data_IF_819419197630
#
_entry.id   IF_819419197630
#
_cell.length_a   1.000
_cell.length_b   1.000
_cell.length_c   1.000
_cell.angle_alpha   90.00
_cell.angle_beta   90.00
_cell.angle_gamma   90.00
#
_symmetry.space_group_name_H-M   'P 1'
#
loop_
_entity.id
_entity.type
_entity.pdbx_description
1 polymer ?
#
# COMPACT_ATOMS: atom_id res chain seq x y z
N UNK A 1 -64.97 -33.56 -11.24
CA UNK A 1 -65.91 -32.89 -12.47
C UNK A 1 -65.34 -31.47 -13.31
N UNK A 2 -65.13 -31.42 -14.54
CA UNK A 2 -63.68 -30.73 -14.62
C UNK A 2 -64.08 -30.00 -15.95
N UNK A 3 -62.34 -29.03 -16.23
CA UNK A 3 -61.78 -28.87 -17.69
C UNK A 3 -60.26 -28.26 -17.23
N UNK A 4 -59.50 -28.82 -17.22
CA UNK A 4 -58.69 -29.72 -18.51
C UNK A 4 -58.61 -29.26 -19.87
N UNK A 5 -57.25 -29.02 -20.07
CA UNK A 5 -56.65 -29.38 -21.37
C UNK A 5 -54.98 -29.04 -21.30
N UNK A 6 -54.38 -29.82 -21.18
CA UNK A 6 -53.21 -30.58 -21.53
C UNK A 6 -52.47 -30.18 -23.06
N UNK A 7 -50.72 -30.58 -22.40
CA UNK A 7 -50.24 -31.14 -23.15
C UNK A 7 -49.79 -30.84 -24.55
N UNK A 8 -48.02 -30.57 -24.58
CA UNK A 8 -47.11 -31.86 -24.52
C UNK A 8 -45.81 -31.75 -24.95
N UNK A 9 -44.55 -32.23 -24.72
CA UNK A 9 -43.25 -31.77 -24.40
C UNK A 9 -42.97 -32.29 -25.72
N UNK A 10 -41.58 -31.32 -25.60
CA UNK A 10 -40.61 -32.06 -26.70
C UNK A 10 -39.38 -31.47 -25.89
N UNK A 11 -38.35 -32.68 -26.17
CA UNK A 11 -36.75 -32.26 -26.04
C UNK A 11 -35.78 -31.57 -26.76
N UNK A 12 -34.80 -31.48 -25.96
CA UNK A 12 -33.91 -30.49 -27.35
C UNK A 12 -32.58 -30.40 -25.98
N UNK A 13 -31.73 -31.12 -26.94
CA UNK A 13 -30.24 -31.81 -27.12
C UNK A 13 -29.71 -30.53 -26.49
N UNK A 14 -28.76 -30.86 -25.96
CA UNK A 14 -26.92 -30.04 -25.38
C UNK A 14 -26.32 -29.55 -26.97
N UNK A 15 -25.81 -28.54 -26.62
CA UNK A 15 -24.38 -28.51 -27.18
C UNK A 15 -23.27 -27.75 -26.36
N UNK A 16 -21.99 -28.12 -26.41
CA UNK A 16 -20.88 -27.21 -26.01
C UNK A 16 -20.31 -26.17 -26.77
N UNK A 17 -20.12 -25.75 -26.78
CA UNK A 17 -18.87 -24.85 -27.67
C UNK A 17 -18.17 -23.55 -26.79
N UNK A 18 -17.06 -23.89 -26.76
CA UNK A 18 -16.01 -22.45 -26.52
C UNK A 18 -16.26 -21.45 -27.47
N UNK A 19 -15.88 -20.18 -26.99
CA UNK A 19 -15.74 -18.75 -27.73
C UNK A 19 -14.42 -18.27 -27.54
N UNK A 20 -13.89 -18.13 -29.24
CA UNK A 20 -12.14 -17.63 -29.61
C UNK A 20 -12.54 -16.42 -29.56
N UNK A 21 -11.74 -15.09 -29.30
CA UNK A 21 -11.56 -14.18 -29.72
C UNK A 21 -10.49 -14.08 -30.89
N UNK A 22 -11.79 -13.51 -32.20
CA UNK A 22 -11.03 -12.90 -33.07
C UNK A 22 -12.06 -12.66 -34.07
N UNK A 23 -12.52 -10.84 -33.98
CA UNK A 23 -12.92 -10.64 -35.53
C UNK A 23 -13.69 -9.04 -34.92
N UNK A 24 -12.34 -7.97 -35.11
CA UNK A 24 -13.13 -6.66 -35.33
C UNK A 24 -11.81 -5.98 -35.99
N UNK A 25 -11.79 -5.83 -37.27
CA UNK A 25 -11.49 -5.27 -38.30
C UNK A 25 -12.05 -5.04 -39.50
N UNK A 26 -12.81 -3.85 -40.08
CA UNK A 26 -13.23 -3.96 -41.50
C UNK A 26 -12.77 -3.29 -42.39
N UNK A 27 -13.05 -3.63 -43.68
CA UNK A 27 -12.25 -3.44 -44.62
C UNK A 27 -12.46 -1.78 -45.65
N UNK A 28 -11.48 -1.75 -46.43
CA UNK A 28 -11.55 -0.84 -47.41
C UNK A 28 -10.81 -0.42 -47.91
N UNK A 29 -10.42 0.24 -49.38
CA UNK A 29 -10.04 -0.75 -50.01
C UNK A 29 -7.72 -0.40 -51.12
N UNK A 30 -8.02 -1.18 -51.64
CA UNK A 30 -6.22 -1.35 -52.62
C UNK A 30 -5.72 0.28 -53.29
N UNK A 31 -4.45 0.24 -52.92
CA UNK A 31 -3.80 0.78 -53.85
C UNK A 31 -2.48 0.20 -53.85
N UNK A 32 -2.16 0.39 -55.19
CA UNK A 32 -1.05 -0.72 -55.93
C UNK A 32 0.29 0.14 -56.05
N UNK A 33 1.06 -0.13 -55.27
CA UNK A 33 2.48 0.25 -55.20
C UNK A 33 4.15 -0.86 -54.65
N UNK A 34 4.55 -1.51 -55.80
CA UNK A 34 5.65 -3.04 -55.70
C UNK A 34 6.85 -1.95 -55.20
N UNK A 35 7.59 -2.05 -54.60
CA UNK A 35 9.29 -2.27 -54.48
C UNK A 35 9.70 -3.28 -53.84
N UNK A 36 10.82 -3.98 -54.88
CA UNK A 36 10.97 -5.30 -53.29
C UNK A 36 11.86 -4.95 -52.63
N UNK A 37 11.93 -5.36 -51.65
CA UNK A 37 13.08 -5.81 -50.44
C UNK A 37 13.66 -7.07 -50.41
N UNK A 38 14.95 -7.49 -50.75
CA UNK A 38 15.69 -8.22 -50.81
C UNK A 38 16.35 -8.46 -49.87
N UNK A 39 15.89 -10.30 -49.43
CA UNK A 39 16.58 -10.80 -48.15
C UNK A 39 18.49 -10.98 -48.19
N UNK A 40 18.74 -10.98 -47.04
CA UNK A 40 20.22 -11.59 -46.61
C UNK A 40 20.02 -12.82 -45.97
N UNK A 41 20.79 -13.60 -45.98
CA UNK A 41 20.52 -14.84 -44.95
C UNK A 41 21.41 -14.92 -43.79
N UNK A 42 21.21 -16.10 -42.92
CA UNK A 42 21.50 -15.27 -41.66
C UNK A 42 23.03 -16.21 -41.12
N UNK A 43 23.75 -14.78 -40.57
CA UNK A 43 24.91 -15.49 -39.97
C UNK A 43 24.72 -15.03 -38.15
N UNK A 44 25.93 -16.05 -37.45
CA UNK A 44 24.66 -16.68 -36.05
C UNK A 44 25.71 -15.61 -34.69
N UNK A 45 24.59 -16.00 -33.99
CA UNK A 45 25.13 -15.39 -32.44
C UNK A 45 24.52 -16.61 -31.49
N UNK A 46 25.83 -17.45 -30.94
CA UNK A 46 25.65 -18.04 -29.90
C UNK A 46 25.22 -17.47 -28.65
N UNK A 47 24.43 -17.63 -27.25
CA UNK A 47 24.20 -16.83 -26.17
C UNK A 47 25.30 -16.86 -25.43
N UNK A 48 25.80 -15.72 -25.45
CA UNK A 48 26.86 -15.84 -23.97
C UNK A 48 26.47 -15.78 -22.57
N UNK A 49 27.35 -16.40 -21.84
CA UNK A 49 26.79 -16.88 -20.33
C UNK A 49 26.44 -15.88 -19.39
N UNK A 50 25.46 -15.90 -18.59
CA UNK A 50 25.18 -15.01 -17.83
C UNK A 50 26.26 -14.81 -16.49
N UNK A 51 26.75 -13.40 -17.19
CA UNK A 51 27.58 -13.33 -16.03
C UNK A 51 26.81 -12.70 -14.67
N UNK A 52 26.84 -13.01 -13.65
CA UNK A 52 26.51 -12.41 -12.26
C UNK A 52 27.82 -11.14 -11.88
N UNK A 53 26.51 -10.23 -12.01
CA UNK A 53 26.66 -8.78 -11.41
C UNK A 53 27.39 -9.14 -9.75
N UNK A 54 27.67 -8.91 -8.97
CA UNK A 54 27.93 -9.70 -7.57
C UNK A 54 28.12 -7.98 -7.36
N UNK A 55 26.64 -7.12 -6.51
CA UNK A 55 26.98 -5.96 -6.31
C UNK A 55 27.78 -5.84 -5.39
N UNK A 56 28.40 -5.19 -5.45
CA UNK A 56 29.83 -4.39 -4.18
C UNK A 56 28.97 -3.24 -3.82
N UNK A 57 28.62 -4.47 -2.37
CA UNK A 57 27.55 -3.72 -1.52
C UNK A 57 28.56 -1.91 -0.78
N UNK A 58 28.01 -0.98 -1.66
CA UNK A 58 28.65 0.43 -0.41
C UNK A 58 28.04 -0.09 1.07
N UNK A 59 29.14 -0.36 1.50
CA UNK A 59 29.52 -0.78 2.90
C UNK A 59 29.41 0.52 4.10
N UNK A 60 28.01 0.66 4.20
CA UNK A 60 28.38 1.31 5.55
C UNK A 60 26.38 0.52 6.23
N UNK A 61 26.74 -0.10 6.85
CA UNK A 61 25.65 -0.72 7.89
C UNK A 61 24.77 0.84 7.98
N UNK A 62 23.80 1.03 7.12
CA UNK A 62 22.65 1.65 7.29
C UNK A 62 22.38 1.64 8.90
N UNK A 63 21.24 2.22 9.70
CA UNK A 63 20.75 2.00 11.08
C UNK A 63 19.97 1.38 11.11
N UNK A 64 18.98 0.62 11.43
CA UNK A 64 17.82 -0.02 11.47
C UNK A 64 16.92 1.32 11.87
N UNK A 65 15.60 1.20 10.99
CA UNK A 65 14.61 2.50 11.67
C UNK A 65 14.11 2.26 13.43
N UNK A 66 14.37 3.38 13.97
CA UNK A 66 13.89 3.43 15.73
C UNK A 66 12.70 2.62 15.81
N UNK A 67 13.38 2.11 17.07
CA UNK A 67 12.19 1.05 17.10
C UNK A 67 11.67 1.79 18.70
N UNK A 68 10.29 2.17 18.74
CA UNK A 68 9.31 2.63 19.66
C UNK A 68 8.75 1.87 20.47
N UNK A 69 8.76 1.32 21.85
CA UNK A 69 8.23 0.63 22.33
C UNK A 69 7.11 1.43 23.17
N UNK A 70 5.98 0.98 22.86
CA UNK A 70 4.40 1.34 24.10
C UNK A 70 3.95 -0.13 25.16
N UNK A 71 4.62 -1.07 24.54
CA UNK A 71 3.89 -2.21 25.64
C UNK A 71 3.59 -2.40 27.06
N UNK A 72 4.41 -1.40 27.80
CA UNK A 72 4.16 -1.10 28.72
C UNK A 72 2.85 0.41 29.45
N UNK A 73 2.74 0.30 28.91
CA UNK A 73 1.50 1.53 28.50
C UNK A 73 0.59 1.29 29.68
N UNK A 74 0.18 2.05 30.62
CA UNK A 74 -1.05 1.64 31.38
C UNK A 74 -2.41 1.95 30.44
N UNK A 75 -2.63 2.69 29.44
CA UNK A 75 -3.65 2.94 28.91
C UNK A 75 -3.33 3.54 27.22
N UNK A 76 -4.59 3.57 26.51
CA UNK A 76 -4.22 4.19 25.19
C UNK A 76 -3.75 5.56 24.87
N UNK A 77 -3.98 6.13 25.79
CA UNK A 77 -3.38 7.44 25.98
C UNK A 77 -2.08 7.99 26.36
N UNK A 78 -1.66 6.88 27.51
CA UNK A 78 -0.30 7.30 28.07
C UNK A 78 0.37 6.50 26.83
N UNK A 79 -0.34 5.05 25.91
CA UNK A 79 0.58 4.89 24.50
C UNK A 79 0.83 5.68 23.73
N UNK A 80 -0.08 6.55 23.24
CA UNK A 80 -0.12 8.18 22.42
C UNK A 80 0.98 8.66 23.15
N UNK A 81 0.94 9.27 24.46
CA UNK A 81 1.79 9.97 24.47
C UNK A 81 3.77 9.19 24.82
N UNK A 82 3.61 8.74 24.92
CA UNK A 82 5.21 7.73 25.14
C UNK A 82 5.52 7.78 23.73
N UNK A 83 4.47 7.06 22.41
CA UNK A 83 5.38 7.49 21.05
C UNK A 83 5.43 9.12 20.86
N UNK A 84 4.27 9.46 20.80
CA UNK A 84 4.31 11.37 20.44
C UNK A 84 5.72 12.02 21.14
N UNK A 85 6.58 11.11 22.62
CA UNK A 85 7.53 11.84 23.08
C UNK A 85 8.61 11.78 22.57
N UNK A 86 8.81 9.82 21.87
CA UNK A 86 9.85 9.52 21.06
C UNK A 86 9.63 9.87 20.11
N UNK A 87 8.69 10.23 19.15
CA UNK A 87 9.14 10.01 17.88
C UNK A 87 9.02 11.77 17.67
N UNK A 88 8.99 12.66 18.75
CA UNK A 88 8.64 14.00 18.44
C UNK A 88 9.19 14.62 16.89
N UNK A 89 10.16 14.50 17.03
CA UNK A 89 11.33 15.65 15.81
C UNK A 89 10.67 14.91 14.16
N UNK A 90 10.60 13.00 14.45
CA UNK A 90 9.63 12.66 13.08
C UNK A 90 8.51 12.91 12.66
N UNK A 91 7.79 12.90 13.98
CA UNK A 91 6.12 13.41 13.64
C UNK A 91 6.12 14.79 13.11
N UNK A 92 7.45 15.76 13.76
CA UNK A 92 7.33 16.97 13.36
C UNK A 92 7.55 16.71 11.52
N UNK A 93 8.77 16.02 10.97
CA UNK A 93 9.49 15.95 9.98
C UNK A 93 7.78 15.55 8.97
N UNK A 94 6.99 14.57 9.37
CA UNK A 94 6.09 14.21 8.84
C UNK A 94 5.19 15.44 8.75
N UNK A 95 4.80 15.70 9.45
CA UNK A 95 3.83 17.06 9.59
C UNK A 95 4.61 18.15 8.46
N UNK A 96 5.52 18.50 8.53
CA UNK A 96 6.42 19.25 7.52
C UNK A 96 6.07 18.89 6.00
N UNK A 97 6.13 17.33 5.86
CA UNK A 97 6.65 16.95 4.45
C UNK A 97 5.21 16.78 3.85
N UNK A 98 3.84 16.50 4.75
CA UNK A 98 2.50 16.24 4.19
C UNK A 98 1.95 17.90 4.27
N UNK A 99 2.05 18.75 4.83
CA UNK A 99 1.71 20.21 4.64
C UNK A 99 2.25 20.96 2.97
N UNK A 100 3.50 20.56 3.04
CA UNK A 100 3.59 20.97 1.33
C UNK A 100 3.47 20.00 0.96
N UNK A 101 2.67 18.85 0.64
CA UNK A 101 2.30 17.77 -0.29
C UNK A 101 0.96 18.16 -0.75
N UNK A 102 0.12 18.75 0.52
CA UNK A 102 -1.27 18.95 0.51
C UNK A 102 -1.48 20.36 0.06
N UNK A 103 -0.37 21.51 0.18
CA UNK A 103 -0.33 22.16 -0.27
C UNK A 103 0.05 22.54 -1.95
N UNK A 104 0.52 21.01 -2.46
CA UNK A 104 0.74 21.18 -3.67
C UNK A 104 -0.76 20.96 -4.36
N UNK A 105 -1.59 20.51 -3.80
CA UNK A 105 -2.55 19.85 -4.27
C UNK A 105 -3.46 21.38 -3.87
N UNK A 106 -3.66 22.80 -3.40
CA UNK A 106 -4.02 23.94 -3.00
C UNK A 106 -4.75 23.62 -1.82
N UNK A 107 -4.31 22.95 -0.81
CA UNK A 107 -5.17 22.85 0.45
C UNK A 107 -3.76 23.12 1.47
N UNK A 108 -4.17 24.31 2.10
CA UNK A 108 -3.21 24.41 3.23
C UNK A 108 -3.23 23.18 4.52
N UNK A 109 -2.29 23.52 5.15
CA UNK A 109 -2.05 22.83 6.35
C UNK A 109 -3.56 22.93 7.37
N UNK A 110 -4.13 24.00 7.83
CA UNK A 110 -4.99 24.02 8.69
C UNK A 110 -6.33 23.36 7.79
N UNK A 111 -6.32 23.81 6.75
CA UNK A 111 -7.90 23.22 5.94
C UNK A 111 -7.38 21.57 5.90
N UNK A 112 -6.17 21.33 5.86
CA UNK A 112 -6.30 19.50 5.83
C UNK A 112 -6.09 19.37 7.15
N UNK A 113 -5.89 20.03 8.36
CA UNK A 113 -6.53 19.11 9.77
C UNK A 113 -7.72 19.52 9.68
N UNK A 114 -8.32 20.48 9.68
CA UNK A 114 -10.11 20.49 9.85
C UNK A 114 -10.63 19.59 8.68
N UNK A 115 -10.17 19.09 7.68
CA UNK A 115 -11.16 18.10 6.77
C UNK A 115 -10.72 16.94 7.36
N UNK A 116 -10.03 16.05 8.44
CA UNK A 116 -9.83 15.36 9.15
C UNK A 116 -10.24 15.31 10.80
N UNK A 117 -10.37 16.19 10.98
CA UNK A 117 -10.84 16.42 12.27
C UNK A 117 -12.56 15.86 12.24
N UNK A 118 -13.19 15.52 10.49
CA UNK A 118 -14.77 15.06 10.42
C UNK A 118 -14.60 13.50 10.58
N UNK A 119 -13.41 12.87 10.38
CA UNK A 119 -13.75 11.42 10.72
C UNK A 119 -13.15 10.86 12.49
N UNK A 120 -12.99 11.96 13.25
CA UNK A 120 -13.02 11.83 14.74
C UNK A 120 -14.07 10.63 15.30
N UNK A 121 -15.32 11.02 14.84
CA UNK A 121 -16.76 10.26 15.12
C UNK A 121 -16.65 8.45 14.45
N UNK A 122 -15.74 8.54 13.27
CA UNK A 122 -15.94 7.50 12.80
C UNK A 122 -14.87 6.54 13.34
N UNK A 123 -13.74 7.12 13.70
CA UNK A 123 -12.76 6.71 14.41
C UNK A 123 -13.05 5.97 15.54
N UNK A 124 -13.75 7.07 16.53
CA UNK A 124 -13.89 6.76 17.85
C UNK A 124 -15.12 5.55 17.98
N UNK A 125 -15.68 4.87 16.54
CA UNK A 125 -16.67 4.10 16.14
C UNK A 125 -16.13 2.63 16.08
N UNK A 126 -14.86 2.98 15.49
CA UNK A 126 -14.37 1.73 15.09
C UNK A 126 -13.62 1.26 16.92
N UNK A 127 -13.27 2.21 16.96
CA UNK A 127 -12.73 1.75 18.56
C UNK A 127 -12.32 3.46 19.19
N UNK A 128 -12.95 3.63 20.33
CA UNK A 128 -12.58 4.89 21.23
C UNK A 128 -11.14 5.06 21.94
N UNK A 129 -10.48 4.02 22.08
CA UNK A 129 -8.97 3.43 22.12
C UNK A 129 -8.02 4.52 21.15
N UNK A 130 -8.10 4.16 19.96
CA UNK A 130 -7.68 4.92 19.30
C UNK A 130 -7.61 6.05 18.95
N UNK A 131 -9.06 7.03 19.34
CA UNK A 131 -8.91 8.20 19.71
C UNK A 131 -8.26 8.68 20.98
N UNK A 132 -8.23 8.09 21.81
CA UNK A 132 -7.05 8.39 22.68
C UNK A 132 -5.93 8.76 22.82
N UNK A 133 -5.46 7.75 22.29
CA UNK A 133 -4.50 7.23 21.67
C UNK A 133 -3.36 8.75 20.58
N UNK A 134 -4.40 8.98 19.71
CA UNK A 134 -4.36 9.88 19.03
C UNK A 134 -4.33 11.47 19.59
N UNK A 135 -4.73 11.20 20.70
CA UNK A 135 -4.44 12.93 21.77
C UNK A 135 -3.52 12.73 22.91
N UNK A 136 -3.12 11.61 23.03
CA UNK A 136 -1.75 11.35 23.81
C UNK A 136 -0.40 11.58 22.77
N UNK A 137 -0.86 11.12 21.65
CA UNK A 137 0.38 11.45 20.99
C UNK A 137 0.51 12.95 20.34
N UNK A 138 -1.01 13.40 20.25
CA UNK A 138 -0.57 14.72 20.31
C UNK A 138 -0.14 15.08 21.29
N UNK A 139 -0.07 14.95 22.44
CA UNK A 139 0.37 15.82 23.99
C UNK A 139 1.77 15.40 23.83
N UNK A 140 2.38 13.71 23.56
CA UNK A 140 3.68 13.72 23.91
C UNK A 140 4.45 14.49 22.61
N UNK A 141 3.99 14.88 21.73
CA UNK A 141 4.95 15.48 20.43
C UNK A 141 4.98 16.34 20.86
N UNK A 142 3.88 17.30 21.31
CA UNK A 142 3.69 18.63 20.68
C UNK A 142 2.96 19.29 19.67
N UNK A 143 2.71 18.10 18.80
CA UNK A 143 1.48 18.42 17.86
C UNK A 143 -0.03 19.23 18.09
N UNK A 144 -0.69 19.68 17.00
CA UNK A 144 -1.73 19.41 17.46
C UNK A 144 -2.78 17.91 17.24
N UNK A 145 -3.87 17.92 17.48
CA UNK A 145 -4.50 16.69 17.56
C UNK A 145 -5.58 16.83 16.09
N UNK A 146 -5.53 18.22 15.53
CA UNK A 146 -6.17 17.85 14.34
C UNK A 146 -4.58 17.58 13.14
N UNK A 147 -3.32 17.79 13.14
CA UNK A 147 -1.96 17.45 12.45
C UNK A 147 -2.31 16.15 12.71
N UNK A 148 -1.78 15.09 13.59
CA UNK A 148 -2.04 13.54 13.61
C UNK A 148 -3.37 13.37 13.38
N UNK A 149 -5.00 13.45 13.26
CA UNK A 149 -5.81 13.49 12.10
C UNK A 149 -5.45 13.47 10.69
N UNK A 150 -4.76 14.86 10.24
CA UNK A 150 -4.21 14.80 9.02
C UNK A 150 -3.77 13.57 8.56
N UNK A 151 -2.49 13.13 9.62
CA UNK A 151 -1.23 12.00 9.14
C UNK A 151 -2.40 10.96 9.02
N UNK A 152 -2.93 10.37 9.85
CA UNK A 152 -4.18 9.16 10.07
C UNK A 152 -4.98 9.39 8.90
N UNK A 153 -5.67 10.24 8.42
CA UNK A 153 -6.64 10.15 7.75
C UNK A 153 -6.07 10.71 6.11
N UNK A 154 -4.77 10.77 5.46
CA UNK A 154 -4.22 11.65 4.48
C UNK A 154 -4.81 11.02 3.42
N UNK A 155 -4.94 9.42 3.39
CA UNK A 155 -5.61 8.96 1.88
C UNK A 155 -6.84 9.58 1.82
N UNK A 156 -8.03 10.22 2.99
CA UNK A 156 -8.92 9.81 2.66
C UNK A 156 -9.43 11.54 2.42
N UNK A 157 -8.23 12.49 2.56
CA UNK A 157 -8.51 14.11 2.37
C UNK A 157 -7.91 14.34 1.43
N UNK A 158 -6.86 13.95 1.09
CA UNK A 158 -6.14 14.23 -0.62
C UNK A 158 -7.33 14.16 -1.43
N UNK A 159 -6.87 14.73 -2.15
CA UNK A 159 -8.16 14.93 -3.54
C UNK A 159 -7.84 13.25 -4.62
N UNK A 160 -8.61 13.13 -5.20
CA UNK A 160 -8.70 11.58 -5.92
C UNK A 160 -8.12 12.06 -7.35
N UNK A 161 -8.25 13.60 -7.81
CA UNK A 161 -7.14 14.36 -8.50
C UNK A 161 -5.52 14.45 -8.01
N UNK A 162 -4.46 13.94 -7.91
CA UNK A 162 -3.56 14.37 -7.20
C UNK A 162 -3.21 15.37 -8.40
N UNK A 163 -2.85 16.71 -7.59
CA UNK A 163 -2.42 17.85 -8.30
C UNK A 163 -4.10 18.64 -8.93
N UNK A 164 -4.63 19.95 -8.87
CA UNK A 164 -5.11 20.48 -9.25
C UNK A 164 -4.56 21.24 -10.71
N UNK A 165 -4.60 21.33 -11.75
CA UNK A 165 -3.78 22.46 -12.43
C UNK A 165 -3.97 23.79 -12.72
N UNK A 166 -3.75 24.41 -11.27
CA UNK A 166 -4.48 25.46 -10.65
C UNK A 166 -3.02 26.41 -9.91
N UNK A 167 -1.92 26.59 -10.25
CA UNK A 167 -0.71 26.80 -9.77
C UNK A 167 -1.16 28.07 -8.27
N UNK A 168 -1.98 28.80 -8.71
CA UNK A 168 -2.21 30.06 -8.05
C UNK A 168 -2.95 29.01 -6.54
N UNK A 169 -3.16 28.39 -6.32
CA UNK A 169 -4.31 27.46 -5.37
C UNK A 169 -3.02 26.66 -4.73
N UNK A 170 -2.38 26.53 -5.15
CA UNK A 170 -0.57 26.16 -4.51
C UNK A 170 0.21 26.50 -3.69
N UNK A 171 0.29 28.00 -4.09
CA UNK A 171 0.86 29.24 -3.89
C UNK A 171 0.66 29.31 -2.84
N UNK A 172 -1.13 29.85 -2.76
CA UNK A 172 -1.88 30.23 -1.76
C UNK A 172 -1.91 29.42 -0.65
N UNK A 173 -1.97 28.11 -0.72
CA UNK A 173 -1.43 26.89 0.13
C UNK A 173 -0.37 26.98 1.24
N UNK A 174 0.63 27.58 0.00
CA UNK A 174 2.21 27.20 0.43
C UNK A 174 2.34 28.70 1.38
N UNK A 175 1.70 29.93 1.10
CA UNK A 175 1.69 30.75 1.81
C UNK A 175 1.48 31.08 3.00
N UNK A 176 -0.12 30.27 3.19
CA UNK A 176 -0.57 30.17 4.46
C UNK A 176 0.24 29.03 4.98
N UNK A 177 0.53 28.33 4.95
CA UNK A 177 1.58 27.28 5.41
C UNK A 177 2.73 27.91 6.63
N UNK A 178 3.23 29.10 5.15
CA UNK A 178 4.13 29.96 6.22
C UNK A 178 3.95 30.88 7.44
N UNK A 179 2.84 31.35 6.98
CA UNK A 179 2.24 32.54 8.08
C UNK A 179 2.10 31.65 9.11
N UNK A 180 1.82 30.06 9.00
CA UNK A 180 1.41 29.67 10.08
C UNK A 180 2.70 28.85 10.84
N UNK A 181 3.82 29.43 10.52
CA UNK A 181 5.12 28.83 11.08
C UNK A 181 5.58 27.21 10.65
N UNK A 182 4.74 27.08 9.39
CA UNK A 182 5.36 25.73 9.12
C UNK A 182 6.31 25.65 8.08
N UNK A 183 7.51 25.52 8.36
CA UNK A 183 8.84 26.03 6.74
C UNK A 183 8.50 25.16 5.38
N UNK A 184 8.88 25.67 4.93
CA UNK A 184 8.68 25.27 3.33
C UNK A 184 10.51 24.76 3.56
N UNK A 185 10.64 23.02 3.61
CA UNK A 185 11.64 22.07 3.08
C UNK A 185 11.95 22.40 1.80
N UNK A 186 11.75 22.69 0.94
CA UNK A 186 12.45 23.40 -0.63
C UNK A 186 13.02 25.16 -0.41
N UNK A 187 12.50 26.09 0.22
CA UNK A 187 12.46 27.21 0.08
C UNK A 187 12.14 28.05 -1.00
N UNK A 188 12.96 28.75 -1.83
CA UNK A 188 12.19 29.16 -3.20
C UNK A 188 12.75 28.34 -4.40
N UNK A 189 12.82 27.16 -4.62
CA UNK A 189 12.64 25.94 -4.95
C UNK A 189 11.15 25.69 -5.81
N UNK A 190 11.19 26.21 -7.24
CA UNK A 190 9.92 26.25 -7.64
C UNK A 190 9.36 24.64 -7.63
N UNK A 191 8.23 24.74 -7.27
CA UNK A 191 7.15 22.77 -7.22
C UNK A 191 7.22 21.99 -8.91
N UNK A 192 7.85 21.56 -8.94
CA UNK A 192 7.68 20.45 -9.91
C UNK A 192 6.25 19.49 -10.38
N UNK A 193 5.71 20.13 -10.69
CA UNK A 193 3.93 19.38 -11.08
C UNK A 193 4.37 17.98 -11.48
N UNK A 194 5.50 17.66 -11.66
CA UNK A 194 5.46 15.88 -12.15
C UNK A 194 6.03 14.85 -10.84
N UNK A 195 5.18 15.73 -9.87
CA UNK A 195 5.65 14.84 -8.61
C UNK A 195 4.51 13.51 -8.61
N UNK A 196 4.77 12.30 -9.14
CA UNK A 196 4.08 11.30 -8.89
C UNK A 196 3.40 10.39 -8.04
N UNK A 197 2.39 10.06 -8.34
CA UNK A 197 1.96 9.31 -7.09
C UNK A 197 2.98 7.85 -6.93
N UNK A 198 2.80 7.60 -5.64
CA UNK A 198 3.28 6.82 -4.77
C UNK A 198 2.71 5.49 -5.32
N UNK A 199 3.59 4.20 -5.30
CA UNK A 199 3.53 3.16 -5.54
C UNK A 199 3.84 2.01 -4.73
N UNK A 200 3.19 0.81 -4.90
CA UNK A 200 3.78 -0.46 -3.84
C UNK A 200 3.91 -1.20 -4.80
N UNK A 201 4.46 -2.66 -4.31
CA UNK A 201 3.95 -3.94 -4.89
C UNK A 201 4.04 -5.27 -3.96
N UNK A 202 3.17 -5.62 -4.02
CA UNK A 202 3.25 -6.86 -2.64
C UNK A 202 2.94 -8.44 -3.24
N UNK A 203 3.24 -9.41 -2.59
CA UNK A 203 3.06 -10.78 -2.79
C UNK A 203 2.86 -11.44 -1.81
N UNK A 204 2.36 -12.50 -1.52
CA UNK A 204 1.61 -13.06 -0.30
C UNK A 204 1.76 -14.76 -0.85
N UNK A 205 1.99 -15.92 -0.34
CA UNK A 205 2.59 -16.83 -0.49
C UNK A 205 1.95 -17.71 0.32
N UNK A 206 1.09 -18.44 0.08
CA UNK A 206 0.58 -19.49 1.09
C UNK A 206 1.52 -20.44 1.28
N UNK A 207 0.92 -21.72 2.66
CA UNK A 207 2.16 -22.45 3.14
C UNK A 207 2.12 -23.36 1.65
N UNK A 208 1.27 -23.74 1.21
CA UNK A 208 1.24 -25.00 0.05
C UNK A 208 1.88 -24.15 -1.13
N UNK A 209 2.04 -23.26 -1.22
CA UNK A 209 3.57 -22.77 -2.05
C UNK A 209 4.38 -22.14 -2.03
N UNK A 210 5.07 -22.55 -0.69
CA UNK A 210 6.19 -21.78 -0.25
C UNK A 210 6.98 -22.95 0.21
N UNK A 211 8.58 -23.01 0.18
CA UNK A 211 9.21 -23.85 0.48
C UNK A 211 9.41 -24.54 1.58
N UNK A 212 8.87 -24.15 3.21
CA UNK A 212 9.17 -24.58 4.05
C UNK A 212 7.92 -24.00 4.76
N UNK A 213 6.78 -24.36 4.08
CA UNK A 213 5.24 -24.71 4.73
C UNK A 213 4.53 -23.99 5.19
N UNK A 214 4.36 -22.11 5.68
CA UNK A 214 4.05 -21.77 5.77
C UNK A 214 4.21 -20.53 5.26
N UNK A 215 3.12 -19.09 5.82
CA UNK A 215 2.52 -18.28 4.80
C UNK A 215 3.70 -17.14 5.17
N UNK A 216 3.98 -16.50 3.90
CA UNK A 216 4.66 -15.40 3.51
C UNK A 216 4.26 -13.71 2.70
N UNK A 217 4.66 -12.52 3.27
CA UNK A 217 3.97 -11.61 2.24
C UNK A 217 5.19 -10.94 2.20
N UNK A 218 5.41 -10.40 1.33
CA UNK A 218 6.18 -9.24 0.87
C UNK A 218 6.18 -8.14 0.09
N UNK A 219 6.43 -7.03 0.24
CA UNK A 219 5.98 -5.72 -0.36
C UNK A 219 7.11 -4.48 -0.03
N UNK A 220 7.07 -4.04 -1.20
CA UNK A 220 7.74 -2.81 -1.39
C UNK A 220 7.11 -1.68 -0.93
N UNK A 221 7.56 -0.59 -0.19
CA UNK A 221 6.54 0.49 -0.01
C UNK A 221 7.05 2.03 -0.74
N UNK A 222 7.26 1.92 -1.93
CA UNK A 222 7.31 3.32 -2.82
C UNK A 222 6.69 4.38 -2.09
N UNK A 223 7.65 6.00 -2.25
CA UNK A 223 6.85 7.21 -1.58
C UNK A 223 8.19 8.15 -1.81
N UNK A 224 7.82 9.45 -1.51
CA UNK A 224 8.64 10.56 -1.29
C UNK A 224 9.68 10.28 -0.69
N UNK A 225 11.04 9.98 -1.39
CA UNK A 225 12.05 9.84 -0.65
C UNK A 225 12.42 10.15 1.11
N UNK A 226 12.20 11.94 0.70
CA UNK A 226 12.16 12.29 2.05
C UNK A 226 11.82 11.77 3.14
N UNK A 227 10.80 10.97 3.12
CA UNK A 227 9.71 10.10 3.98
C UNK A 227 10.30 9.59 4.89
N UNK A 228 11.35 8.89 4.38
CA UNK A 228 12.31 7.63 5.36
C UNK A 228 12.99 8.06 6.11
N UNK A 229 13.06 9.40 6.71
CA UNK A 229 14.01 9.89 7.46
C UNK A 229 12.48 9.93 9.03
N UNK A 230 11.17 9.82 8.62
CA UNK A 230 10.10 9.90 9.57
C UNK A 230 9.82 7.96 9.97
N UNK A 231 10.55 7.34 9.17
CA UNK A 231 10.15 5.54 9.24
C UNK A 231 10.40 5.20 10.69
N UNK A 232 9.26 4.53 11.71
CA UNK A 232 9.81 3.79 12.53
C UNK A 232 8.98 2.73 13.08
N UNK A 233 9.90 1.33 13.84
CA UNK A 233 9.18 0.67 14.20
C UNK A 233 8.59 0.66 15.36
N UNK A 234 7.00 0.35 15.43
CA UNK A 234 6.21 0.54 16.54
C UNK A 234 5.76 -0.77 17.16
N UNK A 235 6.36 -0.85 18.15
CA UNK A 235 5.73 -1.81 19.18
C UNK A 235 4.59 -1.79 19.66
N UNK A 236 3.47 -1.99 19.70
CA UNK A 236 2.32 -1.56 20.62
C UNK A 236 1.11 -2.74 20.85
N UNK A 237 0.13 -2.64 21.70
CA UNK A 237 -1.02 -3.44 22.05
C UNK A 237 -2.38 -3.14 21.35
N UNK A 238 -2.79 -3.99 20.42
CA UNK A 238 -4.42 -3.92 20.12
C UNK A 238 -5.25 -4.33 21.25
N UNK A 239 -6.58 -3.89 21.40
CA UNK A 239 -7.62 -4.19 22.36
C UNK A 239 -8.01 -5.60 22.81
N UNK A 240 -7.56 -6.81 21.84
CA UNK A 240 -7.47 -7.87 22.35
C UNK A 240 -6.47 -8.36 23.20
N UNK A 241 -5.57 -7.62 23.74
CA UNK A 241 -4.45 -7.79 24.19
C UNK A 241 -3.27 -8.09 23.24
N UNK A 242 -3.32 -8.34 21.58
CA UNK A 242 -1.96 -8.94 20.94
C UNK A 242 -1.07 -7.93 20.82
N UNK A 243 0.09 -8.23 20.98
CA UNK A 243 1.10 -7.39 20.33
C UNK A 243 1.54 -7.08 18.78
N UNK A 244 1.47 -5.84 18.90
CA UNK A 244 1.44 -5.73 17.52
C UNK A 244 2.93 -4.97 17.15
N UNK A 245 3.65 -5.64 16.00
CA UNK A 245 4.71 -5.08 15.73
C UNK A 245 4.75 -4.08 14.07
N UNK A 246 5.07 -2.59 13.77
CA UNK A 246 4.43 -1.80 12.48
C UNK A 246 5.35 -1.26 11.95
N UNK A 247 6.11 -1.61 10.94
CA UNK A 247 6.71 -0.14 10.03
C UNK A 247 5.50 0.89 9.55
N UNK A 248 6.29 2.18 10.12
CA UNK A 248 4.95 3.15 9.92
C UNK A 248 5.80 4.39 9.89
N UNK A 249 5.24 5.56 9.46
CA UNK A 249 5.41 6.54 9.63
C UNK A 249 5.14 7.23 10.37
N UNK A 250 6.45 7.94 11.46
CA UNK A 250 6.21 8.96 12.69
C UNK A 250 4.88 9.60 12.49
N UNK A 251 3.61 9.25 13.45
CA UNK A 251 2.43 10.23 14.01
C UNK A 251 0.96 9.17 13.25
N UNK A 252 1.46 7.82 12.72
CA UNK A 252 0.47 7.01 12.06
C UNK A 252 0.31 6.05 13.42
N UNK A 253 -1.03 5.69 13.62
CA UNK A 253 -1.19 4.48 14.57
C UNK A 253 -0.46 3.05 13.96
N UNK A 254 -0.72 2.58 12.28
CA UNK A 254 -0.56 1.58 11.62
C UNK A 254 0.60 1.81 10.07
N UNK A 255 0.77 0.59 10.10
CA UNK A 255 0.99 0.93 8.32
C UNK A 255 1.20 -0.67 8.17
N UNK A 256 2.39 -0.99 7.56
CA UNK A 256 2.87 -2.27 7.04
C UNK A 256 3.29 -2.92 8.82
N UNK A 257 3.10 -4.31 8.92
CA UNK A 257 3.32 -5.41 10.33
C UNK A 257 3.02 -6.35 10.11
N UNK A 258 3.44 -7.06 11.72
CA UNK A 258 3.03 -8.44 12.02
C UNK A 258 2.40 -8.64 13.01
N UNK A 259 1.81 -9.20 14.18
CA UNK A 259 1.23 -9.32 15.36
C UNK A 259 1.66 -11.14 15.81
N UNK A 260 1.90 -11.16 17.39
CA UNK A 260 2.34 -11.74 18.07
C UNK A 260 1.55 -13.78 17.12
N UNK A 261 0.14 -13.46 16.77
CA UNK A 261 -0.20 -14.78 16.19
C UNK A 261 0.08 -15.31 14.76
N UNK A 262 0.79 -14.06 14.53
CA UNK A 262 1.81 -14.79 12.87
C UNK A 262 0.99 -13.86 11.80
N UNK A 263 -0.13 -13.32 12.36
CA UNK A 263 -1.13 -12.14 11.42
C UNK A 263 -0.53 -11.08 10.87
N UNK A 264 -0.17 -10.83 9.73
CA UNK A 264 0.46 -10.13 8.49
C UNK A 264 -0.44 -9.43 7.88
N UNK A 265 0.22 -7.71 8.06
CA UNK A 265 -0.34 -7.09 6.97
C UNK A 265 0.25 -5.82 5.82
N UNK A 266 0.24 -5.78 4.51
CA UNK A 266 0.84 -4.43 4.01
C UNK A 266 -0.22 -3.83 3.79
N UNK A 267 -0.09 -2.56 2.70
CA UNK A 267 -0.79 -1.76 2.48
C UNK A 267 -0.25 -1.05 0.79
N UNK A 268 -1.26 -1.55 -0.53
CA UNK A 268 -1.24 -0.37 -1.42
C UNK A 268 -2.20 0.46 -1.46
N UNK A 269 -2.08 1.80 -1.84
CA UNK A 269 -2.90 2.60 -2.37
C UNK A 269 -3.47 2.40 -3.55
N UNK A 270 -4.98 2.33 -3.13
CA UNK A 270 -5.96 2.06 -4.82
C UNK A 270 -6.46 3.71 -5.03
N UNK A 271 -7.06 4.27 -5.69
CA UNK A 271 -7.89 5.13 -6.42
C UNK A 271 -9.36 4.83 -7.14
N UNK A 272 -10.58 5.46 -6.04
CA UNK A 272 -11.35 5.52 -6.20
C UNK A 272 -12.05 6.40 -7.25
N UNK A 273 -12.84 6.81 -8.16
CA UNK A 273 -13.93 7.86 -8.63
C UNK A 273 -14.99 8.64 -7.35
N UNK A 274 -14.76 7.63 -6.42
CA UNK A 274 -15.39 8.04 -4.89
C UNK A 274 -14.77 8.19 -3.94
N UNK A 275 -13.88 8.20 -4.10
CA UNK A 275 -12.52 8.60 -2.89
C UNK A 275 -13.10 10.31 -1.88
N UNK A 276 -13.20 10.17 -0.65
CA UNK A 276 -13.38 11.37 0.08
C UNK A 276 -15.02 11.54 -0.19
N UNK A 277 -16.23 10.99 -1.00
CA UNK A 277 -17.47 11.56 -1.23
C UNK A 277 -18.04 11.19 -0.19
N UNK A 278 -17.76 10.50 0.71
CA UNK A 278 -18.58 9.95 2.11
C UNK A 278 -17.17 9.71 3.24
N UNK A 279 -18.18 10.37 4.51
CA UNK A 279 -17.13 9.26 5.68
C UNK A 279 -17.22 7.95 6.13
N UNK A 280 -16.26 7.11 5.90
CA UNK A 280 -15.71 6.12 6.18
C UNK A 280 -14.58 5.61 7.14
N UNK A 281 -14.10 4.56 7.30
CA UNK A 281 -12.69 4.03 7.94
C UNK A 281 -11.58 4.53 7.29
N UNK A 282 -10.61 5.46 7.94
CA UNK A 282 -9.38 5.40 7.34
C UNK A 282 -8.41 4.50 7.00
N UNK A 283 -7.86 4.23 6.21
CA UNK A 283 -7.04 3.52 5.95
C UNK A 283 -6.29 3.17 7.15
N UNK A 284 -5.21 3.99 7.68
CA UNK A 284 -4.58 3.82 8.42
C UNK A 284 -5.28 3.10 10.20
N UNK A 285 -5.96 3.80 10.22
CA UNK A 285 -7.02 3.25 11.40
C UNK A 285 -7.61 1.69 10.97
N UNK A 286 -8.33 1.20 10.00
CA UNK A 286 -8.53 -0.35 9.23
C UNK A 286 -7.09 -0.92 9.58
N UNK A 287 -6.11 -0.23 9.05
CA UNK A 287 -5.15 -1.22 9.33
C UNK A 287 -4.54 -1.83 10.71
N UNK A 288 -4.94 -0.46 11.48
CA UNK A 288 -4.51 -0.27 13.16
C UNK A 288 -5.08 -1.47 13.58
N UNK A 289 -6.53 -1.55 13.23
CA UNK A 289 -7.88 -2.32 13.61
C UNK A 289 -7.65 -3.69 13.12
N UNK A 290 -7.67 -3.89 11.88
CA UNK A 290 -7.33 -5.30 11.67
C UNK A 290 -5.63 -6.07 11.75
N UNK A 291 -4.73 -5.01 12.55
CA UNK A 291 -3.35 -6.13 13.07
C UNK A 291 -3.71 -6.19 14.37
N UNK A 292 -4.81 -6.15 14.83
CA UNK A 292 -5.53 -7.03 16.25
C UNK A 292 -5.89 -8.00 15.80
N UNK A 293 -6.10 -8.46 14.36
CA UNK A 293 -6.84 -9.88 13.84
C UNK A 293 -5.81 -10.90 14.41
N UNK A 294 -6.18 -12.33 14.12
CA UNK A 294 -5.48 -13.62 14.33
C UNK A 294 -5.53 -14.38 13.03
N UNK A 295 -6.10 -14.13 12.39
CA UNK A 295 -6.33 -14.80 11.05
C UNK A 295 -6.46 -14.37 9.71
N UNK A 296 -6.74 -14.30 8.54
CA UNK A 296 -7.45 -13.77 7.16
C UNK A 296 -8.48 -13.80 7.30
N UNK A 297 -9.29 -15.14 7.62
CA UNK A 297 -10.77 -15.43 8.23
C UNK A 297 -11.37 -14.69 9.40
N UNK A 298 -10.60 -13.85 10.20
CA UNK A 298 -11.28 -12.67 10.77
C UNK A 298 -11.21 -11.09 10.39
N UNK A 299 -9.51 -11.34 9.94
CA UNK A 299 -9.81 -9.78 8.82
C UNK A 299 -11.06 -10.03 7.77
N UNK A 300 -11.14 -10.82 7.53
CA UNK A 300 -12.84 -10.68 6.74
C UNK A 300 -14.14 -10.72 7.44
N UNK A 301 -14.38 -10.89 8.44
CA UNK A 301 -15.13 -11.03 9.67
C UNK A 301 -15.08 -9.35 10.03
N UNK A 302 -14.20 -8.68 10.06
CA UNK A 302 -13.61 -7.46 10.32
C UNK A 302 -14.01 -6.57 9.42
N UNK A 303 -13.78 -6.57 8.12
CA UNK A 303 -14.06 -5.62 7.49
C UNK A 303 -15.87 -6.03 7.04
N UNK A 304 -16.33 -6.99 6.92
CA UNK A 304 -18.04 -7.02 7.22
C UNK A 304 -18.67 -6.38 8.12
N UNK A 305 -17.96 -6.45 9.81
CA UNK A 305 -18.67 -5.81 10.58
C UNK A 305 -18.87 -4.30 10.54
N UNK A 306 -17.41 -4.08 10.12
CA UNK A 306 -17.21 -2.28 9.83
C UNK A 306 -18.20 -1.37 8.21
N UNK A 307 -18.89 -2.76 7.89
CA UNK A 307 -19.80 -2.10 6.18
C UNK A 307 -20.64 -2.45 7.15
N UNK A 308 -21.12 -3.55 7.42
CA UNK A 308 -22.90 -3.61 7.80
C UNK A 308 -23.36 -3.53 9.21
N UNK A 309 -22.52 -3.85 9.96
CA UNK A 309 -22.75 -4.08 11.50
C UNK A 309 -23.08 -2.34 12.13
N UNK A 310 -21.43 -1.31 11.58
CA UNK A 310 -21.10 -0.34 12.02
C UNK A 310 -21.74 1.01 11.22
N UNK A 311 -21.99 0.16 9.64
CA UNK A 311 -22.73 1.04 8.76
C UNK A 311 -21.07 2.05 7.98
N UNK A 312 -20.40 1.81 8.73
CA UNK A 312 -19.14 3.08 8.28
C UNK A 312 -18.58 2.80 7.06
N UNK A 313 -18.19 1.52 6.24
CA UNK A 313 -17.89 1.49 5.25
C UNK A 313 -15.81 2.41 5.10
N UNK A 314 -15.57 2.08 4.02
CA UNK A 314 -14.07 2.67 3.89
C UNK A 314 -14.05 4.22 3.08
N UNK A 315 -13.14 4.85 3.99
CA UNK A 315 -13.05 6.32 3.80
C UNK A 315 -12.46 6.20 2.11
N UNK A 316 -11.17 5.36 1.63
CA UNK A 316 -10.64 5.99 0.42
C UNK A 316 -10.12 4.27 -0.09
N UNK A 317 -9.79 4.21 -1.07
CA UNK A 317 -9.70 3.36 -1.79
C UNK A 317 -8.38 2.45 -1.36
N UNK A 318 -8.19 1.23 -0.86
CA UNK A 318 -6.77 0.48 -0.89
C UNK A 318 -6.65 -0.51 -1.26
N UNK A 319 -5.73 -1.47 -1.06
CA UNK A 319 -5.92 -3.05 -0.83
C UNK A 319 -4.70 -3.10 0.15
N UNK A 320 -5.44 -4.55 0.91
CA UNK A 320 -4.81 -4.74 2.35
C UNK A 320 -4.41 -6.07 2.20
N UNK A 321 -3.42 -6.54 1.56
CA UNK A 321 -2.58 -8.18 1.48
C UNK A 321 -2.52 -8.46 2.93
N UNK A 322 -2.87 -9.43 3.00
CA UNK A 322 -2.89 -10.06 4.01
C UNK A 322 -2.02 -11.50 4.24
N UNK A 323 -1.30 -12.21 5.56
CA UNK A 323 -1.38 -13.44 5.59
C UNK A 323 -1.25 -13.64 6.96
N UNK A 324 -1.36 -15.06 6.98
CA UNK A 324 -1.53 -15.46 8.49
C UNK A 324 -0.85 -17.15 9.27
N UNK A 325 -1.08 -17.52 9.99
CA UNK A 325 -0.48 -18.56 10.52
C UNK A 325 -0.88 -19.88 10.53
N UNK A 326 -2.10 -20.27 9.46
CA UNK A 326 -2.53 -21.01 9.28
C UNK A 326 -2.36 -21.23 7.68
N UNK A 327 -1.18 -20.66 7.53
CA UNK A 327 -1.05 -20.42 5.97
C UNK A 327 -1.98 -20.39 4.67
N UNK A 328 -2.73 -19.33 5.10
CA UNK A 328 -3.89 -18.67 4.17
C UNK A 328 -3.07 -16.77 3.90
N UNK A 329 -3.64 -16.38 2.42
CA UNK A 329 -3.00 -15.37 2.44
C UNK A 329 -4.57 -14.87 1.43
N UNK A 330 -4.62 -13.50 1.58
CA UNK A 330 -5.71 -13.26 0.52
C UNK A 330 -5.52 -11.47 0.74
N UNK A 331 -5.68 -10.55 -0.31
CA UNK A 331 -5.79 -9.43 -0.91
C UNK A 331 -7.47 -8.75 -0.46
N UNK A 332 -7.02 -7.89 0.47
CA UNK A 332 -8.67 -7.34 0.02
C UNK A 332 -8.25 -5.97 -0.47
N UNK A 333 -9.55 -5.77 -1.76
CA UNK A 333 -9.78 -4.66 -2.04
C UNK A 333 -10.74 -3.42 -1.51
N UNK A 334 -10.82 -2.59 -0.56
CA UNK A 334 -11.58 -1.26 0.03
C UNK A 334 -11.60 -0.11 -1.02
N UNK A 335 -12.67 0.21 -0.67
CA UNK A 335 -13.27 1.49 -1.29
C UNK A 335 -14.74 2.01 -0.67
N UNK A 336 -14.78 3.31 -0.85
CA UNK A 336 -16.06 4.02 -0.71
C UNK A 336 -17.40 3.52 -0.96
N UNK A 337 -17.50 2.04 -2.25
CA UNK A 337 -18.07 1.22 -2.71
C UNK A 337 -18.16 -0.14 -2.02
N UNK A 338 -17.43 -0.21 -1.13
CA UNK A 338 -17.48 -1.52 -0.26
C UNK A 338 -15.66 -2.21 -0.22
N UNK A 339 -15.83 -3.57 -0.14
CA UNK A 339 -14.97 -4.23 -0.41
C UNK A 339 -14.98 -5.79 -1.13
N UNK A 340 -13.64 -6.19 -1.65
CA UNK A 340 -14.05 -7.28 -2.64
C UNK A 340 -12.04 -8.30 -2.29
N UNK A 341 -12.57 -9.46 -2.39
CA UNK A 341 -11.12 -9.98 -1.95
C UNK A 341 -10.67 -11.02 -3.46
N UNK A 342 -9.23 -10.53 -3.72
CA UNK A 342 -8.31 -11.42 -4.53
C UNK A 342 -8.02 -12.71 -3.79
N UNK A 343 -8.21 -13.51 -4.31
CA UNK A 343 -7.83 -14.79 -3.68
C UNK A 343 -6.62 -15.55 -4.41
N UNK A 344 -5.42 -16.40 -3.79
CA UNK A 344 -4.27 -16.41 -4.68
C UNK A 344 -4.48 -17.64 -5.51
N UNK A 345 -3.79 -17.15 -6.90
CA UNK A 345 -3.93 -18.35 -8.05
C UNK A 345 -2.74 -19.09 -8.03
N UNK A 346 -2.75 -20.51 -7.52
CA UNK A 346 -1.59 -21.59 -6.99
C UNK A 346 -0.71 -21.01 -6.39
N UNK A 347 -1.58 -21.12 -5.36
CA UNK A 347 -1.30 -20.33 -3.92
C UNK A 347 0.10 -18.98 -3.92
N UNK A 348 -0.14 -18.18 -4.56
CA UNK A 348 0.61 -16.86 -4.80
C UNK A 348 -0.38 -16.02 -5.14
N UNK A 349 -0.48 -14.81 -4.54
CA UNK A 349 -0.77 -13.76 -5.28
C UNK A 349 -0.34 -12.79 -5.02
N UNK A 350 -0.30 -11.46 -6.20
CA UNK A 350 0.22 -10.59 -6.15
C UNK A 350 -0.38 -9.61 -6.54
N UNK A 351 -0.24 -8.16 -6.21
CA UNK A 351 -0.77 -6.84 -6.00
C UNK A 351 -0.14 -5.79 -6.42
N UNK A 352 -0.67 -4.57 -6.59
CA UNK A 352 0.02 -3.03 -7.43
C UNK A 352 -0.91 -2.32 -6.59
N UNK A 353 -1.01 -1.44 -7.44
CA UNK A 353 -1.85 0.04 -7.06
C UNK A 353 -3.18 0.24 -7.76
N UNK A 354 -4.13 -0.75 -8.94
CA UNK A 354 -4.97 -0.68 -8.74
C UNK A 354 -6.15 -1.82 -8.70
N UNK A 355 -6.88 -1.70 -9.23
CA UNK A 355 -8.47 -2.73 -8.66
C UNK A 355 -8.20 -3.84 -9.90
N UNK A 356 -8.02 -4.85 -9.27
CA UNK A 356 -8.08 -6.06 -9.58
C UNK A 356 -9.53 -7.30 -9.57
N UNK A 357 -10.49 -7.01 -8.16
CA UNK A 357 -11.19 -7.82 -8.33
C UNK A 357 -12.65 -7.19 -9.17
N UNK A 358 -13.20 -7.85 -9.58
CA UNK A 358 -14.07 -7.76 -11.06
C UNK A 358 -15.42 -6.97 -10.53
N UNK A 359 -15.55 -6.95 -9.08
CA UNK A 359 -16.86 -6.49 -8.26
C UNK A 359 -16.33 -4.49 -8.43
N UNK A 360 -15.16 -4.34 -8.10
CA UNK A 360 -14.69 -3.10 -8.03
C UNK A 360 -14.18 -2.06 -9.42
N UNK A 361 -13.80 -3.10 -10.57
CA UNK A 361 -13.18 -2.17 -11.31
C UNK A 361 -13.85 -1.51 -11.91
N UNK A 362 -15.16 -0.81 -11.63
CA UNK A 362 -15.81 0.46 -12.39
C UNK A 362 -15.63 1.38 -11.26
N UNK A 363 -14.47 1.13 -10.13
CA UNK A 363 -14.71 2.11 -9.35
C UNK A 363 -13.04 2.82 -9.68
N UNK A 364 -12.35 1.77 -10.25
CA UNK A 364 -11.15 2.77 -10.61
C UNK A 364 -10.82 4.33 -11.16
N UNK A 365 -10.21 4.73 -10.38
CA UNK A 365 -9.97 6.77 -11.09
C UNK A 365 -8.40 6.30 -11.69
N UNK A 366 -8.80 7.35 -12.91
CA UNK A 366 -7.51 7.52 -13.98
C UNK A 366 -6.40 7.41 -13.26
N UNK A 367 -5.15 6.64 -13.85
CA UNK A 367 -4.03 6.55 -13.58
C UNK A 367 -3.05 7.45 -14.20
N UNK A 368 -2.35 8.34 -13.47
CA UNK A 368 -1.55 9.70 -13.80
C UNK A 368 -0.50 8.38 -14.89
N UNK A 369 0.23 8.89 -15.95
CA UNK A 369 1.17 8.12 -16.72
C UNK A 369 2.27 7.83 -15.74
N UNK A 370 2.28 8.38 -14.56
CA UNK A 370 4.00 7.67 -13.98
C UNK A 370 3.56 6.89 -13.34
N UNK A 371 2.14 6.12 -13.30
CA UNK A 371 1.94 4.85 -12.67
C UNK A 371 2.19 3.54 -13.27
N UNK A 372 3.05 2.77 -13.09
CA UNK A 372 3.52 1.25 -13.65
C UNK A 372 2.75 0.46 -13.13
N UNK A 373 1.85 0.82 -12.52
CA UNK A 373 1.41 -0.51 -11.92
C UNK A 373 0.41 -1.79 -12.45
N UNK A 374 0.56 -1.74 -13.93
CA UNK A 374 -0.22 -2.63 -14.58
C UNK A 374 0.97 -3.52 -14.89
N UNK A 375 2.31 -2.95 -15.42
CA UNK A 375 3.58 -3.37 -15.96
C UNK A 375 4.21 -3.93 -14.87
N UNK A 376 4.39 -3.50 -13.49
CA UNK A 376 4.73 -4.23 -12.19
C UNK A 376 3.91 -5.26 -11.72
N UNK A 377 2.50 -5.28 -11.91
CA UNK A 377 2.02 -6.19 -11.85
C UNK A 377 2.26 -7.90 -12.56
N UNK A 378 2.40 -7.37 -14.43
CA UNK A 378 2.70 -8.29 -15.00
C UNK A 378 4.44 -9.05 -14.64
N UNK A 379 5.40 -7.99 -14.17
CA UNK A 379 5.88 -8.54 -13.30
C UNK A 379 6.47 -9.24 -12.23
N UNK A 380 5.96 -8.45 -11.27
CA UNK A 380 5.09 -9.34 -10.10
C UNK A 380 4.71 -10.90 -10.50
N UNK A 381 3.83 -11.04 -11.71
CA UNK A 381 3.50 -12.25 -11.89
C UNK A 381 4.54 -13.28 -12.99
N UNK A 382 5.38 -12.75 -12.99
CA UNK A 382 6.75 -13.89 -13.61
C UNK A 382 7.51 -14.38 -12.60
N UNK A 383 7.87 -13.37 -11.48
CA UNK A 383 8.26 -13.77 -9.84
C UNK A 383 7.18 -15.22 -9.12
N UNK A 384 6.40 -14.96 -9.59
CA UNK A 384 5.10 -15.92 -8.77
C UNK A 384 5.14 -17.26 -9.56
N UNK A 385 5.77 -17.20 -10.61
CA UNK A 385 5.82 -18.86 -11.01
C UNK A 385 7.15 -19.58 -10.43
N UNK A 386 7.92 -19.11 -9.63
CA UNK A 386 9.19 -19.56 -9.06
C UNK A 386 8.47 -20.59 -8.05
N UNK A 387 7.16 -21.29 -7.78
CA UNK A 387 6.80 -22.06 -6.57
C UNK A 387 7.54 -23.28 -7.09
N UNK A 388 7.98 -23.86 -5.85
CA UNK A 388 7.97 -23.26 -4.39
C UNK A 388 8.60 -21.99 -3.90
N UNK A 389 8.50 -21.01 -3.38
CA UNK A 389 9.10 -19.97 -2.95
C UNK A 389 9.26 -19.56 -1.63
N UNK A 390 10.90 -18.99 -1.80
CA UNK A 390 11.19 -18.79 0.03
C UNK A 390 11.44 -17.17 0.01
N UNK A 391 12.07 -17.38 1.10
CA UNK A 391 12.68 -15.77 1.31
C UNK A 391 13.65 -15.56 0.60
N UNK A 392 14.69 -16.09 -0.18
CA UNK A 392 15.45 -15.57 -1.09
C UNK A 392 14.95 -15.13 -2.34
N UNK A 393 13.78 -15.74 -2.56
CA UNK A 393 13.39 -15.36 -3.70
C UNK A 393 12.36 -14.08 -3.36
N UNK A 394 11.55 -13.88 -2.40
CA UNK A 394 10.73 -12.99 -2.10
C UNK A 394 11.59 -11.89 -1.76
N UNK A 395 13.29 -11.74 -1.77
CA UNK A 395 13.91 -10.61 -1.26
C UNK A 395 14.56 -10.51 -2.89
N UNK A 396 14.45 -11.33 -3.88
CA UNK A 396 15.00 -10.85 -5.08
C UNK A 396 13.89 -10.24 -6.12
N UNK A 397 12.57 -11.43 -5.57
CA UNK A 397 11.33 -10.32 -6.29
C UNK A 397 11.12 -8.59 -6.03
N UNK A 398 12.04 -8.13 -4.75
CA UNK A 398 11.41 -7.02 -4.01
C UNK A 398 12.74 -5.85 -4.86
N UNK A 399 13.80 -6.62 -5.30
CA UNK A 399 15.12 -6.24 -6.15
C UNK A 399 14.78 -6.34 -7.08
N UNK A 400 14.16 -6.41 -7.91
CA UNK A 400 13.52 -6.11 -9.27
C UNK A 400 13.40 -5.12 -9.64
N UNK A 401 14.48 -5.05 -10.97
CA UNK A 401 15.22 -3.12 -11.70
C UNK A 401 14.46 -3.78 -13.11
N UNK A 402 13.72 -4.78 -13.35
CA UNK A 402 13.70 -4.86 -14.96
C UNK A 402 13.37 -4.35 -15.96
N UNK A 403 12.18 -2.76 -15.02
CA UNK A 403 11.97 -1.94 -15.63
C UNK A 403 12.23 -0.38 -15.41
N UNK A 404 13.47 -0.43 -15.41
CA UNK A 404 14.50 0.98 -14.98
C UNK A 404 14.21 1.44 -13.64
N UNK A 405 13.83 3.27 -13.70
CA UNK A 405 13.20 3.85 -12.75
C UNK A 405 11.67 3.46 -12.33
N UNK A 406 11.04 2.60 -12.72
CA UNK A 406 9.57 1.97 -12.71
C UNK A 406 9.45 0.50 -12.50
N UNK A 407 10.10 0.30 -12.13
CA UNK A 407 10.44 -1.34 -11.52
C UNK A 407 9.70 -1.41 -10.52
N UNK A 408 9.69 -2.64 -10.35
CA UNK A 408 9.44 -3.14 -8.37
C UNK A 408 10.25 -2.21 -7.25
N UNK A 409 11.48 -2.53 -7.58
CA UNK A 409 12.24 -2.09 -6.33
C UNK A 409 12.73 -0.79 -7.67
N UNK A 410 12.03 0.28 -6.87
CA UNK A 410 11.52 1.96 -7.45
C UNK A 410 13.20 2.71 -6.78
N UNK A 411 13.91 3.19 -7.99
CA UNK A 411 14.48 3.72 -7.71
C UNK A 411 14.56 5.56 -8.11
N UNK A 412 15.15 5.98 -7.31
CA UNK A 412 14.57 7.99 -7.57
C UNK A 412 15.19 8.16 -8.60
N UNK A 413 14.44 8.30 -9.50
CA UNK A 413 14.78 8.89 -11.22
C UNK A 413 15.43 10.54 -10.96
N UNK A 414 16.91 10.09 -11.51
CA UNK A 414 18.00 11.84 -11.25
C UNK A 414 17.11 12.78 -11.92
N UNK A 415 16.59 12.63 -13.38
CA UNK A 415 15.87 13.65 -13.59
C UNK A 415 15.10 14.18 -13.17
N UNK A 416 13.94 13.62 -12.62
CA UNK A 416 12.96 14.99 -11.52
C UNK A 416 13.74 15.34 -10.39
N UNK A 417 12.94 16.33 -9.97
CA UNK A 417 14.11 17.35 -8.74
C UNK A 417 13.62 16.65 -7.45
N UNK A 418 14.97 16.56 -6.68
CA UNK A 418 15.05 15.42 -5.06
C UNK A 418 13.13 14.98 -4.52
N UNK A 419 12.25 15.79 -4.22
CA UNK A 419 11.85 16.19 -3.75
C UNK A 419 10.34 15.79 -4.46
N UNK A 420 9.87 15.23 -5.52
CA UNK A 420 9.24 14.72 -6.36
C UNK A 420 9.85 13.75 -7.19
N UNK A 421 11.21 12.39 -6.46
CA UNK A 421 11.37 11.54 -6.70
C UNK A 421 11.13 10.75 -5.75
N UNK A 422 9.88 9.59 -6.17
CA UNK A 422 9.70 8.39 -5.75
C UNK A 422 10.70 7.65 -5.56
N UNK A 423 10.61 6.49 -4.60
CA UNK A 423 11.88 5.83 -4.12
C UNK A 423 11.07 4.54 -3.89
N UNK A 424 11.61 3.48 -3.76
CA UNK A 424 11.09 2.09 -2.80
C UNK A 424 11.57 2.81 -0.90
N UNK A 425 11.19 3.50 -0.55
CA UNK A 425 11.72 3.79 0.98
C UNK A 425 11.84 2.76 2.04
N UNK A 426 11.53 1.32 1.45
CA UNK A 426 11.40 0.56 2.73
C UNK A 426 10.89 -0.85 1.48
N UNK A 427 11.74 -2.05 1.92
CA UNK A 427 11.39 -3.56 1.44
C UNK A 427 10.91 -4.23 2.86
N UNK A 428 10.00 -4.71 2.62
CA UNK A 428 9.16 -5.78 4.03
C UNK A 428 9.23 -7.10 3.47
N UNK A 429 9.93 -8.05 4.42
CA UNK A 429 9.42 -9.53 4.42
C UNK A 429 9.06 -10.03 5.64
N UNK A 430 7.50 -10.79 5.46
CA UNK A 430 7.32 -10.97 6.62
C UNK A 430 7.16 -12.67 6.46
N UNK A 431 7.23 -13.68 7.67
CA UNK A 431 7.08 -14.84 7.99
C UNK A 431 5.88 -14.94 9.21
N UNK A 432 4.75 -15.77 8.79
CA UNK A 432 3.98 -15.97 10.07
C UNK A 432 4.08 -17.01 10.54
N UNK A 433 4.99 -18.00 10.65
CA UNK A 433 4.97 -19.41 11.43
C UNK A 433 6.38 -19.51 11.56
N UNK A 434 7.19 -19.13 12.27
CA UNK A 434 7.31 -18.66 13.59
C UNK A 434 7.02 -17.23 13.15
N UNK A 435 6.40 -16.37 13.67
CA UNK A 435 6.59 -14.48 13.11
C UNK A 435 7.64 -14.76 13.20
N UNK A 436 7.91 -13.65 12.08
CA UNK A 436 9.38 -12.97 11.50
C UNK A 436 9.40 -11.87 10.91
N UNK A 437 10.18 -10.48 10.81
CA UNK A 437 10.14 -9.45 9.76
C UNK A 437 11.08 -9.24 9.04
N UNK A 438 11.87 -8.97 8.50
CA UNK A 438 12.73 -8.61 7.49
C UNK A 438 12.32 -7.01 6.65
N UNK A 439 13.29 -6.28 7.33
CA UNK A 439 13.07 -4.57 6.61
C UNK A 439 14.58 -4.18 6.05
N UNK A 440 14.37 -3.74 4.20
CA UNK A 440 14.96 -3.51 3.76
C UNK A 440 15.17 -1.90 4.24
N UNK A 441 15.91 -1.28 5.06
CA UNK A 441 16.05 -0.13 5.37
C UNK A 441 16.23 1.17 4.44
N UNK A 442 16.48 1.08 3.17
CA UNK A 442 16.49 1.90 2.23
C UNK A 442 15.91 1.12 0.89
N UNK A 443 16.16 1.64 -0.56
CA UNK A 443 15.86 0.71 -1.43
C UNK A 443 16.83 -0.49 -2.01
N UNK A 444 15.35 -1.72 -1.91
CA UNK A 444 16.02 -3.01 -1.56
C UNK A 444 17.40 -3.65 -2.40
N UNK A 445 17.65 -2.90 -3.44
CA UNK A 445 19.26 -3.41 -4.26
C UNK A 445 19.95 -2.73 -3.78
N UNK A 446 19.97 -2.00 -2.68
CA UNK A 446 21.19 -0.97 -1.95
C UNK A 446 22.06 -1.40 -0.95
N UNK A 447 20.58 -2.47 -0.26
CA UNK A 447 20.72 -2.90 1.52
C UNK A 447 20.39 -4.58 1.51
N UNK A 448 20.91 -4.93 3.04
CA UNK A 448 20.52 -5.88 3.14
C UNK A 448 19.17 -6.09 4.21
N UNK A 449 18.43 -7.22 3.77
CA UNK A 449 16.91 -7.02 4.60
C UNK A 449 17.54 -7.44 6.10
N UNK A 450 17.40 -6.85 7.02
CA UNK A 450 17.60 -6.93 8.22
C UNK A 450 16.42 -7.47 9.26
N UNK A 451 16.99 -8.07 10.31
CA UNK A 451 15.86 -9.39 10.72
C UNK A 451 15.25 -7.57 11.90
N UNK A 452 13.59 -7.27 11.95
CA UNK A 452 13.18 -6.29 13.03
C UNK A 452 12.86 -7.42 14.39
N UNK A 453 13.18 -6.93 15.13
CA UNK A 453 12.45 -7.29 16.96
C UNK A 453 11.37 -6.85 16.52
N UNK A 454 10.47 -8.36 17.06
CA UNK A 454 9.08 -8.01 17.10
C UNK A 454 8.61 -7.80 18.36
N UNK A 455 7.75 -7.21 18.87
CA UNK A 455 6.20 -6.71 19.79
C UNK A 455 6.66 -8.23 20.64
N UNK A 456 6.97 -8.53 22.05
CA UNK A 456 7.16 -9.32 23.04
C UNK A 456 5.87 -9.62 23.27
N UNK A 457 5.21 -10.79 23.72
CA UNK A 457 3.77 -11.04 24.28
C UNK A 457 4.05 -10.34 26.13
N UNK A 458 3.23 -9.65 26.25
CA UNK A 458 3.30 -8.77 27.72
C UNK A 458 3.09 -10.22 28.67
N UNK A 459 3.85 -10.88 29.51
CA UNK A 459 3.80 -11.93 30.32
C UNK A 459 3.39 -11.64 31.49
N UNK A 460 1.77 -11.27 31.58
CA UNK A 460 0.74 -11.15 32.84
C UNK A 460 1.14 -11.71 34.07
#
# INVERSE_FOLDING_TARGET
MPRQLTLSAMELDTPSKTCRWSDFVGAHPVGDGRVPVSKPSPTGWAPTSHASFAVQAISGDLPMFPCIDTLSSASAHERGQIYGQQAKDRIQHSVITYARLFAACGIDWASACERAMRFEQVIAQVDADLMAELRGMAQGSGQSLGSLMALNCRTEILPSTFFTDTPQLAHAALAANRAAGLPDWLADAPWDDALKDGECTAMGVTAAASQTGQAWLAQNWDWMGRQRQALVVLHSQGPSGQSITTLTEAGMLAKIGINQSGFALGLNILRSNRDGTRLGVPVHVLLRHLLDCRSVAHARERLQALQTDLGLGFGAASNVPCADAEGQVACFEVSPAGWAEVTPTDGVVVHTNHFVCESLLAEQAPMGPGLSSHNRLSTAGQHALKTPIGRADLECFLRDESDGFLSICRSPDPSVPPESRVESVAGIVMQTQPPAMWVACDVPSRVAFESVPLAKPVQL
#
